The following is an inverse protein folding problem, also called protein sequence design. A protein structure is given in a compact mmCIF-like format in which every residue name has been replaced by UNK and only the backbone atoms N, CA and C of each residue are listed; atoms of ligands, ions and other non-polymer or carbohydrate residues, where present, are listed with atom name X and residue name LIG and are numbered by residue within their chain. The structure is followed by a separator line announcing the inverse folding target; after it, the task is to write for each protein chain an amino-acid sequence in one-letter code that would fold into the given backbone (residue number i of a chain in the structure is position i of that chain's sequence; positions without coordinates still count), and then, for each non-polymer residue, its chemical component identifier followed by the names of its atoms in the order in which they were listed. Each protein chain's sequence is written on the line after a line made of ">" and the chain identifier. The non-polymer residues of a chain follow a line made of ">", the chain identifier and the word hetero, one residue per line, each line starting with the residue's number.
data_IF_184917353332
#
_entry.id   IF_184917353332
#
_cell.length_a   1.000
_cell.length_b   1.000
_cell.length_c   1.000
_cell.angle_alpha   90.00
_cell.angle_beta   90.00
_cell.angle_gamma   90.00
#
_symmetry.space_group_name_H-M   'P 1'
#
loop_
_entity.id
_entity.type
_entity.pdbx_description
1 polymer ?
#
# COMPACT_ATOMS: atom_id res chain seq x y z
N UNK A 1 -16.76 11.70 2.89
CA UNK A 1 -15.69 10.85 2.15
C UNK A 1 -14.51 10.62 3.48
N UNK A 2 -13.88 9.82 3.35
CA UNK A 2 -13.11 8.96 4.26
C UNK A 2 -11.50 9.56 4.26
N UNK A 3 -10.54 9.89 4.89
CA UNK A 3 -9.04 10.06 4.43
C UNK A 3 -8.61 9.03 3.51
N UNK A 4 -9.28 8.15 3.82
CA UNK A 4 -8.02 6.75 2.76
C UNK A 4 -8.46 6.93 1.60
N UNK A 5 -10.05 7.27 1.28
CA UNK A 5 -10.43 8.22 0.15
C UNK A 5 -9.68 9.15 -0.30
N UNK A 6 -9.40 10.24 -0.32
CA UNK A 6 -8.97 11.29 -0.41
C UNK A 6 -7.07 11.25 -0.43
N UNK A 7 -6.41 10.07 0.20
CA UNK A 7 -5.02 10.00 -0.03
C UNK A 7 -5.52 8.83 -1.43
N UNK A 8 -6.22 7.95 -1.66
CA UNK A 8 -6.49 7.15 -3.16
C UNK A 8 -6.37 7.64 -4.24
N UNK A 9 -7.12 8.96 -3.97
CA UNK A 9 -7.33 9.57 -5.40
C UNK A 9 -5.87 10.98 -5.60
N UNK A 10 -5.25 11.09 -4.37
CA UNK A 10 -4.38 11.96 -4.48
C UNK A 10 -2.90 10.57 -5.49
N UNK A 11 -2.97 9.44 -4.57
CA UNK A 11 -2.30 8.55 -5.23
C UNK A 11 -2.07 8.27 -6.60
N UNK A 12 -3.34 8.11 -7.04
CA UNK A 12 -3.69 7.88 -8.65
C UNK A 12 -3.25 8.99 -9.37
N UNK A 13 -3.70 9.86 -8.91
CA UNK A 13 -3.18 11.19 -9.78
C UNK A 13 -1.51 11.59 -9.71
N UNK A 14 -0.94 11.14 -8.31
CA UNK A 14 0.11 11.56 -8.71
C UNK A 14 0.93 10.71 -9.35
N UNK A 15 0.39 9.54 -9.70
CA UNK A 15 1.08 8.22 -10.55
C UNK A 15 0.69 8.44 -12.22
N UNK A 16 -0.92 9.10 -12.14
CA UNK A 16 -0.61 9.62 -13.40
C UNK A 16 0.53 10.53 -14.26
N UNK A 17 0.26 11.20 -13.46
CA UNK A 17 1.35 12.32 -13.68
C UNK A 17 2.85 11.85 -13.84
N UNK A 18 3.03 11.41 -13.08
CA UNK A 18 4.29 10.82 -13.59
C UNK A 18 4.64 9.58 -14.13
N UNK A 19 3.90 9.29 -14.65
CA UNK A 19 3.75 8.13 -15.79
C UNK A 19 3.65 6.70 -15.61
N UNK A 20 3.53 6.21 -14.38
CA UNK A 20 3.70 5.19 -13.36
C UNK A 20 2.50 4.80 -12.96
N UNK A 21 2.41 3.03 -13.19
CA UNK A 21 1.13 2.45 -13.09
C UNK A 21 0.72 2.12 -11.73
N UNK A 22 -0.22 3.07 -11.17
CA UNK A 22 -0.93 2.54 -9.99
C UNK A 22 -1.90 1.33 -9.93
N UNK A 23 -1.59 0.09 -9.75
CA UNK A 23 -2.03 -1.31 -10.62
C UNK A 23 -2.89 -1.75 -9.05
N UNK A 24 -3.86 -2.18 -9.09
CA UNK A 24 -5.23 -2.77 -8.22
C UNK A 24 -4.50 -3.13 -6.83
N UNK A 25 -3.30 -3.99 -7.33
CA UNK A 25 -2.92 -4.11 -5.63
C UNK A 25 -2.58 -3.24 -5.20
N UNK A 26 -1.49 -2.63 -6.00
CA UNK A 26 -0.68 -1.32 -5.44
C UNK A 26 -1.84 -0.40 -4.41
N UNK A 27 -3.03 -0.08 -4.91
CA UNK A 27 -3.91 0.27 -4.83
C UNK A 27 -4.68 0.01 -3.05
N UNK A 28 -4.68 -1.30 -3.05
CA UNK A 28 -5.15 -2.57 -2.57
C UNK A 28 -4.15 -2.19 -1.21
N UNK A 29 -2.97 -2.34 -1.08
CA UNK A 29 -1.89 -2.43 -0.51
C UNK A 29 -2.07 -0.76 0.51
N UNK A 30 -1.99 0.03 -0.41
CA UNK A 30 -2.30 1.72 0.24
C UNK A 30 -3.16 1.60 1.10
N UNK A 31 -4.65 1.36 -0.03
CA UNK A 31 -5.58 1.51 1.05
C UNK A 31 -5.99 0.93 2.49
N UNK A 32 -5.24 -0.45 2.60
CA UNK A 32 -5.00 -0.96 4.09
C UNK A 32 -4.00 -0.24 5.02
N UNK A 33 -3.16 0.21 4.40
CA UNK A 33 -2.00 0.98 5.27
C UNK A 33 -2.95 1.98 6.03
N UNK A 34 -3.88 2.56 5.03
CA UNK A 34 -4.37 4.19 5.09
C UNK A 34 -5.25 3.83 6.24
N UNK A 35 -6.12 2.71 6.24
CA UNK A 35 -7.13 2.59 7.06
C UNK A 35 -6.56 2.40 8.24
N UNK A 36 -5.39 1.42 8.51
CA UNK A 36 -4.66 0.92 9.82
C UNK A 36 -4.97 1.73 10.61
N UNK A 37 -4.45 3.10 9.94
CA UNK A 37 -4.06 4.47 10.72
C UNK A 37 -3.06 4.24 12.29
N UNK A 38 -2.25 3.30 11.85
CA UNK A 38 -0.90 3.49 12.96
C UNK A 38 0.09 2.19 12.71
N UNK A 39 0.19 2.10 11.23
CA UNK A 39 1.72 1.21 11.28
C UNK A 39 0.64 -0.11 11.46
N UNK A 40 0.44 -0.59 9.98
CA UNK A 40 0.43 -2.01 9.48
C UNK A 40 1.41 -2.92 9.75
N UNK A 41 1.38 -4.07 10.28
CA UNK A 41 3.10 -5.14 10.44
C UNK A 41 3.43 -5.95 8.58
N UNK A 42 3.69 -5.78 8.27
CA UNK A 42 4.25 -6.62 6.81
C UNK A 42 3.09 -7.90 7.04
N UNK A 43 3.31 -9.07 8.43
CA UNK A 43 2.67 -10.21 8.25
C UNK A 43 1.31 -9.66 8.49
N UNK A 44 0.57 -8.74 8.73
CA UNK A 44 -1.09 -8.36 9.18
C UNK A 44 -1.36 -8.06 7.49
N UNK A 45 -0.71 -7.39 6.71
CA UNK A 45 -0.83 -7.03 5.32
C UNK A 45 -0.75 -8.25 4.32
N UNK A 46 -0.03 -8.91 4.55
CA UNK A 46 0.03 -10.58 4.35
C UNK A 46 -1.00 -11.00 4.17
N UNK A 47 -1.14 -11.36 5.67
CA UNK A 47 -2.07 -12.24 6.12
C UNK A 47 -3.44 -12.08 5.04
N UNK A 48 -4.08 -10.26 5.24
CA UNK A 48 -5.28 -10.02 4.77
C UNK A 48 -5.23 -10.52 3.41
N UNK A 49 -4.05 -9.62 2.46
CA UNK A 49 -3.84 -9.82 1.36
C UNK A 49 -4.47 -10.62 0.59
N UNK A 50 -3.77 -12.06 1.27
CA UNK A 50 -4.13 -13.60 0.74
C UNK A 50 -5.14 -14.19 0.49
N UNK A 51 -5.92 -13.37 1.51
CA UNK A 51 -7.68 -14.05 1.77
C UNK A 51 -8.39 -13.20 0.76
N UNK A 52 -7.78 -11.92 0.41
CA UNK A 52 -8.98 -11.17 -0.73
C UNK A 52 -8.12 -11.46 -2.04
N UNK A 53 -7.27 -11.69 -2.15
CA UNK A 53 -6.18 -11.86 -3.78
C UNK A 53 -5.46 -13.10 -3.78
N UNK A 54 -5.91 -13.98 -4.51
CA UNK A 54 -5.30 -15.60 -4.51
C UNK A 54 -3.74 -15.14 -5.58
N UNK A 55 -3.41 -13.73 -6.00
CA UNK A 55 -2.55 -14.19 -6.63
C UNK A 55 -1.42 -13.19 -5.62
N UNK A 56 -2.04 -12.64 -4.59
CA UNK A 56 -0.92 -11.66 -3.63
C UNK A 56 -0.26 -12.34 -2.74
N UNK A 57 0.86 -13.28 -3.15
CA UNK A 57 2.18 -13.92 -3.03
C UNK A 57 3.15 -12.92 -2.23
N UNK A 58 3.75 -12.99 -1.38
CA UNK A 58 4.56 -12.04 -0.23
C UNK A 58 5.86 -11.13 -1.24
N UNK A 59 6.11 -11.57 -2.52
CA UNK A 59 6.91 -11.33 -3.44
C UNK A 59 6.09 -9.77 -3.95
N UNK A 60 5.07 -10.16 -4.52
CA UNK A 60 4.53 -9.26 -5.55
C UNK A 60 3.68 -8.02 -3.96
N UNK A 61 3.35 -8.78 -3.24
CA UNK A 61 2.76 -7.28 -1.99
C UNK A 61 4.42 -6.86 -1.75
N UNK A 62 5.81 -7.26 -1.67
CA UNK A 62 6.77 -6.30 -1.07
C UNK A 62 7.09 -5.65 -2.54
N UNK A 63 6.88 -5.95 -3.72
CA UNK A 63 7.06 -4.96 -4.51
C UNK A 63 6.01 -3.86 -4.65
N UNK A 64 5.06 -4.25 -4.03
CA UNK A 64 3.97 -2.84 -4.21
C UNK A 64 4.29 -1.84 -3.07
N UNK A 65 4.76 -2.83 -1.89
CA UNK A 65 5.36 -1.70 -0.83
C UNK A 65 6.10 -0.80 -1.20
N UNK A 66 7.74 -1.27 -2.04
CA UNK A 66 8.79 -0.70 -2.84
C UNK A 66 8.28 0.14 -3.26
N UNK A 67 7.78 0.13 -4.44
CA UNK A 67 6.41 0.94 -5.33
C UNK A 67 6.06 1.94 -4.58
N UNK A 68 5.22 1.80 -3.30
CA UNK A 68 4.75 3.03 -2.39
C UNK A 68 5.53 3.72 -1.86
N UNK A 69 6.54 3.04 -1.20
CA UNK A 69 7.66 3.89 -0.81
C UNK A 69 8.40 5.06 -1.78
N UNK A 70 8.55 4.52 -2.89
CA UNK A 70 9.30 5.12 -3.83
C UNK A 70 8.84 6.49 -3.90
N UNK A 71 7.22 5.96 -4.54
CA UNK A 71 6.17 7.03 -4.66
C UNK A 71 6.30 8.28 -3.38
N UNK A 72 6.93 8.18 -1.95
CA UNK A 72 6.56 8.95 -1.38
C UNK A 72 5.46 8.60 -0.45
N UNK A 73 4.05 7.54 -0.79
CA UNK A 73 3.22 7.31 -0.48
C UNK A 73 2.94 6.54 1.06
N UNK A 74 4.26 5.85 1.48
CA UNK A 74 4.04 4.69 2.48
C UNK A 74 5.45 5.33 3.25
N UNK A 75 5.29 4.57 4.09
CA UNK A 75 7.04 4.47 5.18
C UNK A 75 7.14 3.69 5.94
N UNK A 76 8.17 3.19 5.53
CA UNK A 76 8.59 1.81 6.97
C UNK A 76 9.16 2.27 7.82
N UNK A 77 8.50 1.70 9.11
CA UNK A 77 9.18 1.87 10.56
C UNK A 77 9.71 0.41 10.78
N UNK A 78 11.09 0.40 10.82
CA UNK A 78 12.21 -0.60 10.30
C UNK A 78 11.65 -1.26 12.20
N UNK A 79 11.76 -0.61 13.02
CA UNK A 79 11.76 -1.00 14.69
C UNK A 79 10.32 -1.86 14.66
N UNK A 80 9.29 -1.37 13.84
CA UNK A 80 8.46 -2.49 13.87
C UNK A 80 8.15 -3.44 12.66
N UNK A 81 8.75 -3.47 11.94
CA UNK A 81 8.52 -3.89 10.13
C UNK A 81 7.04 -3.77 9.91
N UNK A 82 7.12 -2.84 10.08
CA UNK A 82 5.33 -2.26 9.99
C UNK A 82 5.72 -0.51 8.68
N UNK A 83 4.45 -0.75 8.48
CA UNK A 83 4.22 0.58 7.02
C UNK A 83 2.65 1.24 7.54
N UNK A 84 3.26 2.57 7.17
CA UNK A 84 2.50 3.81 7.49
C UNK A 84 2.22 4.45 6.84
#
# INVERSE_FOLDING_TARGET
>A
MTEANTLLQQAESQCHTRGVRFTPIRRRVLELIAEHGGGLKAYDLLDQLSTEHAAARPPTVYRALEFLIEQGLVHRIESQNAYV
#
